data_IF_163919864003
#
_entry.id   IF_163919864003
#
_cell.length_a   1.000
_cell.length_b   1.000
_cell.length_c   1.000
_cell.angle_alpha   90.00
_cell.angle_beta   90.00
_cell.angle_gamma   90.00
#
_symmetry.space_group_name_H-M   'P 1'
#
loop_
_entity.id
_entity.type
_entity.pdbx_description
1 polymer ?
#
# COMPACT_ATOMS: atom_id res chain seq x y z
N UNK A 1 -1.41 -9.43 26.60
CA UNK A 1 -2.78 -7.94 26.46
C UNK A 1 -2.13 -6.69 26.53
N UNK A 2 -1.57 -6.18 27.72
CA UNK A 2 -0.63 -4.67 27.45
C UNK A 2 -0.03 -5.02 26.56
N UNK A 3 0.97 -5.31 26.19
CA UNK A 3 2.17 -5.47 25.19
C UNK A 3 0.57 -5.25 23.42
N UNK A 4 0.34 -5.66 23.21
CA UNK A 4 -0.34 -5.75 21.58
C UNK A 4 -1.42 -4.48 21.64
N UNK A 5 -2.07 -4.00 23.00
CA UNK A 5 -2.66 -3.05 22.77
C UNK A 5 -2.00 -1.62 22.77
N UNK A 6 -0.22 -1.70 23.10
CA UNK A 6 0.73 -0.81 23.25
C UNK A 6 0.87 -0.74 21.88
N UNK A 7 1.33 -1.67 20.74
CA UNK A 7 1.53 -1.72 19.64
C UNK A 7 0.50 -1.39 18.66
N UNK A 8 -1.12 -1.84 18.90
CA UNK A 8 -1.92 -0.94 17.98
C UNK A 8 -2.20 0.90 18.29
N UNK A 9 -1.81 1.14 19.39
CA UNK A 9 -1.77 2.52 19.77
C UNK A 9 -0.47 3.16 18.99
N UNK A 10 0.79 2.41 19.30
CA UNK A 10 1.62 2.75 18.66
C UNK A 10 1.27 3.07 17.05
N UNK A 11 0.55 2.00 16.30
CA UNK A 11 0.51 1.62 14.89
C UNK A 11 -0.73 3.20 14.52
N UNK A 12 -1.87 3.58 15.34
CA UNK A 12 -2.52 4.79 15.46
C UNK A 12 -1.73 6.01 15.46
N UNK A 13 -0.90 6.24 16.08
CA UNK A 13 -0.03 7.14 16.36
C UNK A 13 1.17 7.66 15.25
N UNK A 14 1.65 6.18 15.15
CA UNK A 14 2.33 6.68 13.23
C UNK A 14 1.89 6.65 12.52
N UNK A 15 0.32 6.20 11.91
CA UNK A 15 -0.20 6.44 11.00
C UNK A 15 -1.03 8.24 10.86
N UNK A 16 -1.38 8.43 12.25
CA UNK A 16 -1.99 10.00 12.32
C UNK A 16 -0.78 10.27 12.13
N UNK A 17 0.25 10.46 12.94
CA UNK A 17 1.92 11.60 12.72
C UNK A 17 2.48 11.34 11.48
N UNK A 18 2.50 10.19 10.30
CA UNK A 18 2.34 10.62 9.24
C UNK A 18 0.90 11.16 7.66
N UNK A 19 -0.12 11.02 8.66
CA UNK A 19 -0.99 11.84 7.38
C UNK A 19 -0.84 12.91 7.98
N UNK A 20 -0.77 13.48 8.88
CA UNK A 20 -0.35 15.04 9.10
C UNK A 20 0.89 15.67 8.79
N UNK A 21 2.07 15.05 8.96
CA UNK A 21 3.11 15.01 8.05
C UNK A 21 2.92 15.62 6.27
N UNK A 22 2.49 14.57 5.83
CA UNK A 22 2.03 14.55 4.03
C UNK A 22 1.12 15.80 4.03
N UNK A 23 0.15 16.29 4.70
CA UNK A 23 -1.36 17.46 5.09
C UNK A 23 -0.98 18.31 5.09
N UNK A 24 0.65 18.38 5.57
CA UNK A 24 1.23 19.58 6.02
C UNK A 24 2.48 20.10 5.14
N UNK A 25 3.10 18.87 4.53
CA UNK A 25 3.82 19.17 3.05
C UNK A 25 2.89 19.60 1.68
N UNK A 26 1.56 18.67 1.68
CA UNK A 26 1.03 19.43 0.72
C UNK A 26 0.72 20.99 0.96
N UNK A 27 -0.05 21.02 2.25
CA UNK A 27 -0.32 22.51 1.92
C UNK A 27 0.97 23.52 1.81
N UNK A 28 1.84 22.87 2.58
CA UNK A 28 3.15 23.80 2.14
C UNK A 28 3.71 24.45 0.86
N UNK A 29 3.23 22.98 0.16
CA UNK A 29 3.76 22.94 -0.93
C UNK A 29 2.90 23.81 -2.29
N UNK A 30 1.69 23.62 -1.83
CA UNK A 30 0.48 24.59 -2.33
C UNK A 30 0.57 25.92 -2.61
N UNK A 31 0.76 26.28 -1.41
CA UNK A 31 0.72 27.49 -1.23
C UNK A 31 2.20 28.31 -1.73
N UNK A 32 3.21 27.78 -1.31
CA UNK A 32 4.59 27.89 -2.58
C UNK A 32 5.04 27.93 -3.32
N UNK A 33 3.90 26.97 -4.04
CA UNK A 33 4.70 26.17 -5.62
C UNK A 33 3.65 26.56 -6.43
N UNK A 34 1.88 26.71 -5.93
CA UNK A 34 1.13 26.92 -6.09
C UNK A 34 0.53 25.13 -6.58
N UNK A 35 -0.45 24.76 -7.84
CA UNK A 35 -0.83 23.59 -8.06
C UNK A 35 -0.47 22.68 -8.59
N UNK A 36 -0.46 21.62 -8.83
CA UNK A 36 0.85 20.72 -9.23
C UNK A 36 0.05 20.30 -10.94
N UNK A 37 -1.02 20.85 -11.17
CA UNK A 37 -1.65 20.70 -12.46
C UNK A 37 -0.75 21.14 -13.55
N UNK A 38 0.66 21.07 -13.71
CA UNK A 38 1.41 21.88 -14.67
C UNK A 38 2.28 20.60 -15.29
N UNK A 39 2.57 20.83 -16.98
CA UNK A 39 2.65 20.21 -18.22
C UNK A 39 4.80 20.45 -17.02
N UNK A 40 4.79 21.63 -17.52
CA UNK A 40 6.38 21.54 -16.86
C UNK A 40 7.06 20.91 -15.75
N UNK A 41 6.04 20.36 -14.76
CA UNK A 41 6.42 19.27 -13.66
C UNK A 41 7.09 18.11 -14.12
N UNK A 42 6.16 17.66 -15.06
CA UNK A 42 6.13 16.14 -15.74
C UNK A 42 7.18 15.96 -16.38
N UNK A 43 8.59 16.31 -15.60
CA UNK A 43 10.19 16.35 -16.28
C UNK A 43 9.60 14.31 -16.35
N UNK A 44 10.97 13.68 -16.82
CA UNK A 44 11.41 12.02 -17.09
C UNK A 44 11.05 11.58 -15.66
N UNK A 45 12.03 11.74 -14.81
CA UNK A 45 11.97 11.16 -13.34
C UNK A 45 10.69 11.32 -11.68
N UNK A 46 9.97 12.44 -12.78
CA UNK A 46 8.72 12.96 -12.41
C UNK A 46 7.91 12.08 -12.58
N UNK A 47 7.56 11.21 -14.06
CA UNK A 47 6.80 10.48 -14.67
C UNK A 47 7.05 9.48 -14.38
N UNK A 48 8.12 8.55 -13.66
CA UNK A 48 8.52 7.82 -13.65
C UNK A 48 8.14 7.29 -12.31
N UNK A 49 8.28 8.63 -11.36
CA UNK A 49 8.22 8.74 -9.69
C UNK A 49 6.60 8.84 -9.63
N UNK A 50 5.56 9.20 -10.50
CA UNK A 50 4.52 8.91 -10.65
C UNK A 50 3.42 7.94 -10.84
N UNK A 51 4.32 7.21 -12.10
CA UNK A 51 4.13 5.52 -12.34
C UNK A 51 4.51 4.33 -10.65
N UNK A 52 5.50 4.87 -10.06
CA UNK A 52 6.24 3.91 -9.10
C UNK A 52 4.89 4.18 -8.36
N UNK A 53 4.33 5.04 -7.70
CA UNK A 53 3.16 6.06 -6.58
C UNK A 53 2.24 5.07 -6.45
N UNK A 54 1.54 5.29 -7.90
CA UNK A 54 0.54 5.00 -8.37
C UNK A 54 0.30 3.32 -8.51
N UNK A 55 1.32 2.44 -9.20
CA UNK A 55 0.89 1.08 -8.84
C UNK A 55 1.00 0.70 -7.33
N UNK A 56 1.67 1.61 -6.74
CA UNK A 56 1.44 0.89 -5.22
C UNK A 56 -0.36 1.70 -4.77
N UNK A 57 -0.38 2.64 -4.91
CA UNK A 57 -1.58 3.09 -5.08
C UNK A 57 -2.92 1.81 -5.29
N UNK A 58 -2.93 1.25 -6.60
CA UNK A 58 -3.51 -0.03 -7.03
C UNK A 58 -3.43 -0.79 -6.23
N UNK A 59 -2.64 -1.57 -5.10
CA UNK A 59 -2.11 -2.44 -4.47
C UNK A 59 -2.99 -1.96 -3.38
N UNK A 60 -3.38 -0.80 -2.63
CA UNK A 60 -3.77 -0.42 -1.76
C UNK A 60 -5.44 -0.28 -1.82
N UNK A 61 -5.55 0.40 -3.36
CA UNK A 61 -7.18 0.36 -3.79
C UNK A 61 -7.13 -1.00 -3.83
N UNK A 62 -6.95 -2.29 -4.00
CA UNK A 62 -7.11 -3.81 -4.36
C UNK A 62 -7.35 -3.67 -2.73
N UNK A 63 -6.78 -3.88 -1.89
CA UNK A 63 -7.32 -4.16 -0.33
C UNK A 63 -8.34 -3.49 0.11
N UNK A 64 -8.10 -2.09 -0.24
CA UNK A 64 -9.72 -1.29 0.37
C UNK A 64 -11.30 -1.77 -0.48
N UNK A 65 -11.19 -1.79 -2.20
CA UNK A 65 -12.30 -2.85 -2.09
C UNK A 65 -12.69 -4.12 -1.89
N UNK A 66 -11.59 -4.68 -0.99
CA UNK A 66 -11.52 -5.85 -0.75
C UNK A 66 -12.29 -5.64 0.61
N UNK A 67 -11.79 -4.56 1.40
CA UNK A 67 -11.95 -4.65 2.91
C UNK A 67 -13.31 -4.24 2.49
N UNK A 68 -14.08 -3.16 2.00
CA UNK A 68 -15.13 -2.79 1.84
C UNK A 68 -16.27 -2.96 1.50
N UNK A 69 -17.52 -3.19 2.55
CA UNK A 69 -18.55 -4.23 2.44
C UNK A 69 -19.42 -3.47 1.15
N UNK A 70 -19.90 -1.70 1.12
CA UNK A 70 -20.70 -1.22 0.65
C UNK A 70 -19.88 -0.61 -0.93
N UNK A 71 -20.44 -0.90 -2.28
CA UNK A 71 -19.61 -0.36 -3.02
C UNK A 71 -19.42 1.23 -3.10
N UNK A 72 -20.18 1.93 -2.84
CA UNK A 72 -20.32 3.10 -2.73
C UNK A 72 -19.31 3.57 -1.89
N UNK A 73 -19.35 3.32 -0.66
CA UNK A 73 -17.88 3.32 0.39
C UNK A 73 -16.59 3.36 -0.14
N UNK A 74 -16.38 2.06 -1.04
CA UNK A 74 -15.48 1.82 -1.69
C UNK A 74 -15.09 2.28 -2.39
N UNK A 75 -15.42 3.09 -3.61
CA UNK A 75 -15.96 3.70 -4.43
C UNK A 75 -15.38 5.19 -4.09
N UNK A 76 -16.00 5.69 -3.05
CA UNK A 76 -15.19 7.15 -2.20
C UNK A 76 -14.19 6.87 -1.38
N UNK A 77 -13.12 5.77 -0.95
CA UNK A 77 -12.52 5.56 -0.50
C UNK A 77 -11.19 5.71 -1.73
N UNK A 78 -11.69 4.83 -3.27
CA UNK A 78 -10.57 4.88 -3.72
C UNK A 78 -10.30 6.31 -4.30
N UNK A 79 -11.41 7.05 -4.81
CA UNK A 79 -11.21 8.72 -5.17
C UNK A 79 -10.74 9.03 -4.50
N UNK A 80 -10.67 9.45 -2.69
CA UNK A 80 -10.31 9.83 -2.40
C UNK A 80 -8.44 9.51 -2.20
N UNK A 81 -8.10 8.17 -2.24
CA UNK A 81 -6.81 7.73 -2.40
C UNK A 81 -6.12 7.79 -3.25
N UNK A 82 -7.10 8.31 -4.68
CA UNK A 82 -6.25 8.51 -5.96
C UNK A 82 -5.97 10.26 -5.95
N UNK A 83 -7.02 11.00 -5.17
CA UNK A 83 -6.86 12.33 -5.24
C UNK A 83 -5.59 12.97 -3.77
N UNK A 84 -5.73 12.42 -2.70
CA UNK A 84 -5.21 13.24 -1.35
C UNK A 84 -3.78 11.98 -1.15
N UNK A 85 -3.64 10.46 -1.68
CA UNK A 85 -2.69 9.71 -1.70
C UNK A 85 -2.75 8.82 -0.27
N UNK A 86 -1.53 8.88 0.51
CA UNK A 86 -0.99 8.33 1.41
C UNK A 86 -2.01 8.87 2.64
N UNK A 87 -2.64 10.16 2.40
CA UNK A 87 -3.15 11.14 3.71
C UNK A 87 -4.40 10.15 3.63
N UNK A 88 -5.16 9.77 2.61
CA UNK A 88 -6.56 8.26 2.66
C UNK A 88 -6.00 7.51 3.05
N UNK A 89 -4.22 6.48 3.06
CA UNK A 89 -4.04 5.55 3.53
C UNK A 89 -4.12 5.58 4.94
N UNK A 90 -3.10 6.47 5.46
CA UNK A 90 -3.29 6.88 6.64
C UNK A 90 -4.45 6.75 7.52
N UNK A 91 -5.17 7.63 6.74
CA UNK A 91 -6.86 7.93 7.31
C UNK A 91 -7.37 6.93 7.22
N UNK A 92 -7.50 5.87 6.34
CA UNK A 92 -8.32 4.74 6.55
C UNK A 92 -7.52 3.40 7.73
N UNK A 93 -6.40 3.46 7.49
CA UNK A 93 -5.32 2.10 8.40
C UNK A 93 -6.10 3.25 9.95
N UNK A 94 -6.11 4.54 10.30
CA UNK A 94 -6.59 4.67 11.41
C UNK A 94 -8.20 4.54 11.78
N UNK A 95 -8.97 4.48 11.02
CA UNK A 95 -10.18 4.58 11.08
C UNK A 95 -10.37 2.74 11.30
N UNK A 96 -9.43 2.02 10.63
CA UNK A 96 -9.70 0.95 11.20
C UNK A 96 -9.20 0.46 12.05
N UNK A 97 -8.35 0.59 12.47
CA UNK A 97 -7.57 0.29 13.97
C UNK A 97 -8.65 0.51 15.14
N UNK A 98 -9.05 2.26 14.85
CA UNK A 98 -10.23 2.30 15.91
C UNK A 98 -11.31 1.70 16.05
N UNK A 99 -12.07 1.12 14.58
CA UNK A 99 -13.10 -0.01 15.07
C UNK A 99 -12.82 -1.28 15.23
N UNK A 100 -11.51 -1.93 15.59
CA UNK A 100 -11.09 -3.09 16.77
C UNK A 100 -11.60 -2.91 18.08
N UNK A 101 -12.47 -3.42 18.56
CA UNK A 101 -12.94 -3.80 19.62
C UNK A 101 -11.56 -4.00 21.09
N UNK A 102 -11.69 -3.96 22.24
CA UNK A 102 -10.41 -4.79 22.68
C UNK A 102 -10.05 -6.06 23.40
N UNK A 103 -11.11 -6.36 22.87
CA UNK A 103 -10.67 -8.43 22.59
C UNK A 103 -10.07 -8.69 21.52
N UNK A 104 -10.17 -8.24 20.06
CA UNK A 104 -9.81 -8.21 19.14
C UNK A 104 -8.57 -7.83 18.93
N UNK A 105 -8.13 -6.76 19.30
CA UNK A 105 -6.72 -5.15 19.45
C UNK A 105 -5.74 -6.15 19.96
N UNK A 106 -6.34 -7.58 21.22
CA UNK A 106 -5.13 -8.29 22.14
C UNK A 106 -5.04 -9.74 21.30
N UNK A 107 -6.05 -10.19 20.39
CA UNK A 107 -5.86 -11.38 19.94
C UNK A 107 -4.71 -11.23 18.93
N UNK A 108 -5.10 -10.61 17.33
CA UNK A 108 -4.41 -10.50 16.55
C UNK A 108 -5.08 -8.83 15.63
N UNK A 109 -4.35 -7.89 15.94
CA UNK A 109 -4.80 -6.63 15.52
C UNK A 109 -5.11 -6.76 14.03
N UNK A 110 -3.66 -6.72 13.41
CA UNK A 110 -3.43 -6.91 12.26
C UNK A 110 -4.48 -7.70 11.05
N UNK A 111 -4.54 -9.02 11.81
CA UNK A 111 -5.82 -10.02 10.76
C UNK A 111 -7.22 -9.16 10.96
N UNK A 112 -7.40 -8.74 11.67
CA UNK A 112 -8.40 -7.67 11.78
C UNK A 112 -8.48 -6.95 11.60
N UNK A 113 -7.47 -5.69 10.71
CA UNK A 113 -7.37 -4.60 10.47
C UNK A 113 -7.45 -4.98 8.81
N UNK A 114 -6.97 -6.11 8.57
CA UNK A 114 -6.59 -6.30 6.64
C UNK A 114 -7.67 -7.07 6.52
N UNK A 115 -8.29 -8.15 7.10
CA UNK A 115 -9.50 -9.08 6.63
C UNK A 115 -10.55 -8.33 6.63
N UNK A 116 -11.30 -8.38 5.94
CA UNK A 116 -13.00 -7.93 6.27
C UNK A 116 -13.85 -9.14 7.07
N UNK A 117 -13.83 -8.40 7.99
CA UNK A 117 -15.29 -9.19 8.78
C UNK A 117 -16.52 -9.73 7.62
N UNK A 118 -17.07 -10.77 7.37
CA UNK A 118 -18.46 -10.72 7.21
C UNK A 118 -18.61 -12.28 7.33
N UNK A 119 -19.68 -11.91 7.14
CA UNK A 119 -21.31 -12.89 7.14
C UNK A 119 -20.63 -14.13 5.55
N UNK A 120 -21.36 -15.40 6.15
CA UNK A 120 -21.21 -16.54 4.92
C UNK A 120 -21.46 -16.42 3.28
N UNK A 121 -22.59 -15.30 3.34
CA UNK A 121 -23.23 -15.29 1.94
C UNK A 121 -22.49 -13.92 0.96
N UNK A 122 -21.50 -13.51 2.02
CA UNK A 122 -20.69 -12.25 1.06
C UNK A 122 -19.25 -13.23 0.87
N UNK A 123 -18.20 -14.37 1.51
CA UNK A 123 -17.62 -15.16 0.60
C UNK A 123 -17.58 -15.80 -0.34
N UNK A 124 -19.21 -15.93 -0.40
CA UNK A 124 -19.74 -17.13 -1.89
C UNK A 124 -19.72 -16.06 -3.09
N UNK A 125 -20.07 -14.63 -3.12
CA UNK A 125 -20.28 -13.83 -3.87
C UNK A 125 -18.49 -13.56 -4.18
N UNK A 126 -18.07 -13.31 -3.64
CA UNK A 126 -16.31 -12.95 -4.10
C UNK A 126 -15.64 -13.79 -4.26
N UNK A 127 -16.00 -15.29 -4.17
CA UNK A 127 -15.20 -16.60 -4.89
C UNK A 127 -15.58 -16.49 -6.30
N UNK A 128 -16.35 -16.42 -6.38
CA UNK A 128 -17.00 -15.82 -7.74
C UNK A 128 -16.21 -14.97 -8.69
N UNK A 129 -15.86 -13.91 -8.39
CA UNK A 129 -15.13 -12.86 -8.77
C UNK A 129 -13.52 -12.55 -8.58
N UNK A 130 -12.90 -13.37 -7.75
CA UNK A 130 -11.75 -13.26 -7.37
C UNK A 130 -10.56 -14.86 -7.70
N UNK A 131 -9.95 -14.05 -9.13
CA UNK A 131 -9.09 -14.84 -9.27
C UNK A 131 -7.93 -14.92 -9.30
N UNK A 132 -7.10 -15.79 -8.42
CA UNK A 132 -5.73 -15.39 -7.87
C UNK A 132 -5.00 -15.53 -9.46
N UNK A 133 -4.97 -15.95 -10.37
CA UNK A 133 -4.68 -16.22 -11.52
C UNK A 133 -4.75 -14.88 -12.06
N UNK A 134 -5.60 -13.68 -12.04
CA UNK A 134 -5.96 -12.79 -12.91
C UNK A 134 -4.87 -11.79 -12.12
N UNK A 135 -5.09 -11.87 -10.73
CA UNK A 135 -3.85 -10.92 -9.85
C UNK A 135 -2.71 -11.57 -9.99
N UNK A 136 -2.25 -12.28 -10.43
CA UNK A 136 -1.02 -12.77 -10.64
C UNK A 136 -0.70 -12.08 -11.73
N UNK A 137 -0.94 -12.28 -13.18
CA UNK A 137 -1.10 -11.66 -14.60
C UNK A 137 -0.95 -10.17 -14.08
N UNK A 138 -1.82 -9.34 -13.71
CA UNK A 138 -1.89 -7.66 -13.28
C UNK A 138 -0.89 -7.69 -12.19
N UNK A 139 -0.62 -8.49 -11.32
CA UNK A 139 0.64 -7.69 -10.84
C UNK A 139 2.08 -8.38 -11.26
N UNK A 140 2.15 -9.02 -12.12
CA UNK A 140 3.25 -8.82 -12.95
C UNK A 140 3.46 -8.44 -13.71
N UNK A 141 2.08 -7.68 -14.96
CA UNK A 141 2.13 -6.53 -15.85
C UNK A 141 2.50 -5.47 -15.00
N UNK A 142 2.14 -5.12 -13.97
CA UNK A 142 2.39 -3.86 -13.27
C UNK A 142 4.48 -4.01 -12.91
N UNK A 143 4.70 -4.71 -12.42
CA UNK A 143 5.88 -5.26 -12.15
C UNK A 143 7.01 -4.98 -13.28
N UNK A 144 6.24 -5.76 -14.63
CA UNK A 144 7.43 -5.30 -16.00
C UNK A 144 6.93 -4.23 -16.25
N UNK A 145 6.32 -3.13 -15.97
CA UNK A 145 5.41 -2.06 -16.27
C UNK A 145 6.55 -0.99 -15.68
N UNK A 146 6.59 -0.95 -14.44
CA UNK A 146 7.65 -0.35 -13.58
C UNK A 146 9.13 -0.73 -14.00
N UNK A 147 9.23 -1.45 -13.85
CA UNK A 147 10.70 -2.45 -14.32
C UNK A 147 11.25 -1.23 -15.96
N UNK A 148 10.12 -1.18 -16.93
CA UNK A 148 10.45 -0.74 -17.78
C UNK A 148 10.76 0.34 -18.05
N UNK A 149 9.53 1.46 -17.16
CA UNK A 149 9.88 2.47 -16.87
C UNK A 149 11.13 3.07 -16.14
N UNK A 150 11.39 2.72 -15.16
CA UNK A 150 12.65 2.69 -14.73
C UNK A 150 14.33 2.57 -15.64
N UNK A 151 14.40 1.28 -15.94
CA UNK A 151 15.13 1.33 -16.76
C UNK A 151 15.26 2.30 -18.17
N UNK A 152 14.31 2.59 -18.93
CA UNK A 152 14.27 3.34 -20.15
C UNK A 152 14.44 5.05 -19.22
N UNK A 153 13.70 4.93 -18.55
CA UNK A 153 14.15 6.74 -17.72
C UNK A 153 15.82 6.81 -17.36
N UNK A 154 16.55 5.42 -16.91
CA UNK A 154 17.62 5.41 -16.30
C UNK A 154 18.81 5.88 -17.62
N UNK A 155 18.39 5.45 -18.75
CA UNK A 155 18.70 5.15 -19.84
C UNK A 155 18.56 6.61 -20.74
N UNK A 156 17.63 7.11 -20.89
CA UNK A 156 17.46 8.61 -21.32
C UNK A 156 17.92 9.55 -20.93
N UNK A 157 17.46 9.47 -19.67
CA UNK A 157 17.82 11.13 -18.67
C UNK A 157 18.93 10.65 -17.47
N UNK A 158 19.32 9.28 -17.25
CA UNK A 158 20.72 9.21 -16.94
C UNK A 158 20.20 9.14 -15.18
N UNK A 159 21.04 9.04 -14.04
CA UNK A 159 20.99 8.80 -12.60
C UNK A 159 19.79 9.62 -12.27
N UNK A 160 18.85 9.21 -11.24
CA UNK A 160 17.73 10.00 -10.45
C UNK A 160 18.50 10.58 -9.00
N UNK A 161 19.54 10.51 -8.81
CA UNK A 161 20.14 11.20 -7.61
C UNK A 161 21.03 12.70 -7.94
N UNK A 162 20.12 13.31 -8.61
CA UNK A 162 20.50 14.67 -8.38
C UNK A 162 19.20 15.90 -7.87
N UNK A 163 20.39 16.80 -7.58
CA UNK A 163 19.56 17.96 -6.60
C UNK A 163 18.66 18.72 -7.56
N UNK A 164 18.31 18.50 -8.97
CA UNK A 164 18.19 19.27 -9.94
C UNK A 164 16.78 18.71 -10.05
N UNK A 165 16.53 17.78 -9.90
CA UNK A 165 15.09 16.63 -10.47
C UNK A 165 14.60 16.97 -8.87
N UNK A 166 14.88 17.44 -7.56
CA UNK A 166 13.93 17.58 -6.50
C UNK A 166 13.30 19.18 -6.35
N UNK A 167 12.59 19.00 -7.57
CA UNK A 167 11.90 20.49 -7.33
C UNK A 167 10.33 20.18 -6.38
N UNK A 168 10.04 21.32 -5.78
CA UNK A 168 8.96 21.66 -4.57
C UNK A 168 8.02 20.03 -4.33
N UNK A 169 7.62 19.99 -5.60
CA UNK A 169 6.21 18.70 -6.04
C UNK A 169 6.87 17.73 -6.06
N UNK A 170 8.01 17.43 -6.20
CA UNK A 170 8.64 15.58 -6.67
C UNK A 170 9.34 15.90 -5.48
N UNK A 171 9.43 16.53 -4.26
CA UNK A 171 9.82 16.65 -2.80
C UNK A 171 8.38 16.07 -2.27
N UNK A 172 7.19 16.79 -2.27
CA UNK A 172 6.05 16.13 -1.82
C UNK A 172 5.73 14.87 -2.57
N UNK A 173 5.80 14.59 -3.69
CA UNK A 173 5.41 13.52 -4.23
C UNK A 173 6.07 12.19 -3.33
N UNK A 174 7.63 12.35 -3.36
CA UNK A 174 8.36 11.14 -2.45
C UNK A 174 7.92 10.90 -1.01
N UNK A 175 7.93 11.97 0.09
CA UNK A 175 7.03 12.20 1.22
C UNK A 175 5.85 11.14 0.92
N UNK A 176 4.81 11.56 0.27
CA UNK A 176 3.91 10.46 0.06
C UNK A 176 3.86 9.11 -0.33
N UNK A 177 5.02 9.10 -1.66
CA UNK A 177 5.27 7.93 -1.41
C UNK A 177 5.87 6.57 -0.36
N UNK A 178 6.76 7.38 -0.10
CA UNK A 178 7.40 7.06 0.81
C UNK A 178 6.47 6.73 2.52
N UNK A 179 5.21 7.59 2.11
CA UNK A 179 4.40 6.89 3.89
C UNK A 179 3.63 5.56 3.00
N UNK A 180 3.45 5.34 1.72
CA UNK A 180 3.26 4.01 1.12
C UNK A 180 3.60 3.05 1.57
N UNK A 181 4.81 3.67 1.41
CA UNK A 181 6.05 2.68 1.73
C UNK A 181 6.26 1.78 2.98
N UNK A 182 5.79 2.51 4.08
CA UNK A 182 6.07 2.30 5.42
C UNK A 182 4.39 1.79 5.67
N UNK A 183 2.98 2.06 5.10
CA UNK A 183 1.98 0.89 5.09
C UNK A 183 2.24 -0.23 4.73
N UNK A 184 3.26 -0.19 3.49
CA UNK A 184 3.70 -2.10 3.14
C UNK A 184 4.31 -2.49 4.09
N UNK A 185 5.48 -1.60 4.12
CA UNK A 185 6.10 -2.40 5.07
C UNK A 185 5.56 -3.08 6.49
N UNK A 186 5.13 -2.34 7.32
CA UNK A 186 3.89 -2.53 8.43
C UNK A 186 3.34 -3.98 7.97
N UNK A 187 2.69 -3.80 6.65
CA UNK A 187 1.93 -5.32 6.22
C UNK A 187 3.43 -6.43 6.15
N UNK A 188 4.28 -6.18 5.28
CA UNK A 188 5.37 -7.27 5.18
C UNK A 188 6.11 -7.55 6.70
N UNK A 189 5.72 -6.69 7.59
CA UNK A 189 6.51 -7.10 9.19
C UNK A 189 5.44 -8.33 9.83
N UNK A 190 4.06 -7.97 9.35
CA UNK A 190 2.90 -8.57 9.57
C UNK A 190 3.12 -10.11 9.06
N UNK A 191 3.11 -10.58 8.10
CA UNK A 191 3.52 -11.42 6.87
C UNK A 191 4.53 -12.63 7.23
N UNK A 192 5.62 -12.07 7.30
CA UNK A 192 7.16 -12.62 7.05
C UNK A 192 6.55 -13.14 8.45
N UNK A 193 7.18 -14.44 8.55
CA UNK A 193 8.05 -15.36 9.94
C UNK A 193 9.45 -14.64 10.88
N UNK A 194 10.07 -14.21 9.84
CA UNK A 194 11.40 -13.96 10.16
C UNK A 194 11.59 -12.30 10.32
N UNK A 195 12.16 -11.51 11.19
CA UNK A 195 12.77 -10.24 10.93
C UNK A 195 13.89 -10.00 9.81
N UNK A 196 14.53 -11.18 9.71
CA UNK A 196 15.59 -10.65 8.85
C UNK A 196 14.73 -10.67 7.12
N UNK A 197 14.23 -11.49 6.90
CA UNK A 197 13.13 -11.47 5.51
C UNK A 197 12.65 -10.12 5.97
N UNK A 198 12.14 -10.20 6.75
CA UNK A 198 11.01 -8.64 7.05
C UNK A 198 12.13 -7.45 6.47
N UNK A 199 13.02 -7.47 6.93
CA UNK A 199 13.92 -6.60 6.97
C UNK A 199 14.56 -5.91 5.74
N UNK A 200 15.44 -7.32 4.98
CA UNK A 200 15.24 -7.68 3.56
C UNK A 200 14.13 -6.81 2.64
N UNK A 201 13.27 -7.68 2.74
CA UNK A 201 11.83 -7.20 1.91
C UNK A 201 11.94 -5.03 2.07
N UNK A 202 11.72 -4.96 3.63
CA UNK A 202 12.09 -3.73 3.72
C UNK A 202 13.03 -2.83 2.76
N UNK A 203 14.20 -2.93 2.90
CA UNK A 203 15.15 -2.35 2.13
C UNK A 203 14.96 -2.33 0.82
N UNK A 204 14.61 -3.81 0.55
CA UNK A 204 14.41 -3.54 -1.54
C UNK A 204 13.23 -2.70 -1.82
N UNK A 205 12.21 -2.53 -0.63
CA UNK A 205 11.12 -1.44 -1.01
C UNK A 205 11.43 -0.05 -1.35
N UNK A 206 12.79 0.46 0.07
CA UNK A 206 12.98 1.83 -0.19
C UNK A 206 13.45 2.10 -1.19
N UNK A 207 14.68 0.81 -2.06
CA UNK A 207 15.47 0.96 -3.07
C UNK A 207 15.07 0.80 -4.48
N UNK A 208 14.36 0.35 -4.35
CA UNK A 208 13.75 -0.22 -5.65
C UNK A 208 12.00 -0.13 -6.16
N UNK A 209 11.07 0.63 -4.85
CA UNK A 209 9.57 0.78 -4.75
C UNK A 209 8.19 -0.26 -5.05
N UNK A 210 7.77 0.16 -6.14
CA UNK A 210 6.42 -0.97 -6.33
C UNK A 210 7.13 -1.95 -7.31
N UNK A 211 7.98 -1.81 -7.96
CA UNK A 211 8.47 -3.26 -8.79
C UNK A 211 8.39 -4.19 -7.67
N UNK A 212 9.49 -3.96 -6.50
CA UNK A 212 9.69 -5.20 -5.45
C UNK A 212 8.39 -5.10 -4.72
N UNK A 213 7.52 -4.20 -4.30
CA UNK A 213 5.74 -4.51 -3.83
C UNK A 213 4.92 -5.49 -4.63
N UNK A 214 5.10 -5.16 -6.09
CA UNK A 214 4.35 -6.12 -6.77
C UNK A 214 5.20 -7.38 -7.10
N UNK A 215 6.62 -7.40 -6.92
CA UNK A 215 7.42 -8.88 -7.24
C UNK A 215 7.24 -9.70 -5.81
N UNK A 216 6.62 -8.69 -4.57
CA UNK A 216 6.70 -9.79 -3.33
C UNK A 216 5.27 -9.89 -3.43
N UNK A 217 3.89 -9.03 -4.31
CA UNK A 217 2.89 -9.87 -3.73
C UNK A 217 2.43 -10.43 -4.61
N UNK A 218 3.53 -10.73 -5.70
CA UNK A 218 3.47 -11.95 -6.91
C UNK A 218 4.04 -13.20 -6.47
N UNK A 219 4.97 -13.54 -5.44
CA UNK A 219 5.59 -14.33 -4.48
C UNK A 219 4.58 -15.02 -4.35
N UNK A 220 3.88 -13.82 -3.02
CA UNK A 220 3.06 -14.20 -1.87
C UNK A 220 1.66 -15.08 -2.80
N UNK A 221 1.33 -14.57 -4.04
CA UNK A 221 0.21 -14.77 -5.06
C UNK A 221 0.54 -16.25 -5.40
N UNK A 222 1.98 -16.69 -6.00
CA UNK A 222 2.29 -18.33 -6.54
C UNK A 222 2.09 -18.91 -5.06
N UNK A 223 2.37 -18.57 -4.02
CA UNK A 223 1.86 -19.82 -2.84
C UNK A 223 0.28 -19.97 -2.41
N UNK A 224 -0.15 -19.12 -3.56
CA UNK A 224 -2.23 -19.90 -2.52
C UNK A 224 -2.42 -20.55 -4.39
N UNK A 225 -2.93 -21.73 -4.01
CA UNK A 225 -3.69 -22.50 -5.11
C UNK A 225 -4.55 -21.66 -5.81
N UNK A 226 -4.81 -21.88 -6.95
CA UNK A 226 -5.76 -21.55 -8.12
C UNK A 226 -7.45 -21.66 -7.74
N UNK A 227 -7.63 -22.07 -6.43
CA UNK A 227 -9.21 -22.09 -5.46
C UNK A 227 -9.14 -21.51 -4.09
N UNK A 228 -8.23 -21.10 -4.15
CA UNK A 228 -8.22 -19.98 -2.86
C UNK A 228 -8.87 -18.89 -2.82
N UNK A 229 -8.98 -18.24 -2.16
CA UNK A 229 -9.78 -17.10 -2.11
C UNK A 229 -8.57 -15.47 -1.87
N UNK A 230 -8.74 -15.14 -2.60
CA UNK A 230 -7.47 -13.95 -2.51
C UNK A 230 -7.33 -13.00 -1.30
N UNK A 231 -7.57 -13.10 -0.89
CA UNK A 231 -7.54 -12.37 0.95
C UNK A 231 -6.40 -13.20 1.51
N UNK A 232 -6.29 -14.17 1.44
CA UNK A 232 -5.14 -15.51 2.19
C UNK A 232 -3.75 -14.59 1.66
N UNK A 233 -3.69 -13.81 0.72
CA UNK A 233 -2.87 -13.40 0.52
C UNK A 233 -2.11 -12.33 1.41
N UNK A 234 -3.11 -11.41 2.10
CA UNK A 234 -2.42 -10.42 3.18
C UNK A 234 -2.64 -11.16 4.40
N UNK A 235 -2.40 -12.59 4.61
CA UNK A 235 -1.91 -13.21 5.88
C UNK A 235 -0.88 -13.87 5.86
N UNK A 236 -0.59 -13.88 6.98
CA UNK A 236 1.06 -14.67 7.60
C UNK A 236 0.49 -16.57 7.25
N UNK A 237 1.02 -16.98 7.28
CA UNK A 237 1.27 -18.47 7.50
C UNK A 237 0.73 -18.78 8.38
N UNK A 238 0.68 -18.48 9.71
CA UNK A 238 0.17 -19.06 10.90
C UNK A 238 -1.78 -18.40 10.77
N UNK A 239 -2.27 -17.49 10.12
CA UNK A 239 -3.06 -17.28 10.54
C UNK A 239 -4.03 -17.88 8.99
N UNK A 240 -3.25 -18.10 7.90
CA UNK A 240 -4.20 -18.86 7.23
C UNK A 240 -4.55 -20.15 7.85
N UNK A 241 -3.54 -20.84 8.38
CA UNK A 241 -3.89 -22.46 9.16
C UNK A 241 -5.08 -22.09 10.36
N UNK A 242 -5.30 -21.35 10.56
CA UNK A 242 -6.08 -21.08 11.85
C UNK A 242 -7.87 -20.73 10.56
N UNK A 243 -8.40 -20.53 9.53
CA UNK A 243 -9.50 -20.34 8.54
C UNK A 243 -9.54 -21.55 8.20
N UNK A 244 -9.06 -22.84 7.97
CA UNK A 244 -9.03 -23.68 7.79
C UNK A 244 -9.78 -24.73 9.26
#
# INVERSE_FOLDING_TARGET
MASTLLSVNILRSLFCVLGCLMTATLIYTIVTDGLPFRKELLIPWMTTTLIDFYIIVVAIAAWIAYKESNLISAVVWIILLVCLGSITTCAYVVVQLFKLSSQEASQDPMYYVLVRYNSKDDIERKRKFSSVVAARIAFMALSCLMLGALIYTLLTDGSPFRTELLIPWMKALLVDFYIHIVAMSVWVIYKESSSLSAFIWIILFICLGSFTVCTYIVIQLFQLSSQDPLYLVLLNSRSRRKGD
#
